data_IF_660140739734
#
_entry.id   IF_660140739734
#
_cell.length_a   1.000
_cell.length_b   1.000
_cell.length_c   1.000
_cell.angle_alpha   90.00
_cell.angle_beta   90.00
_cell.angle_gamma   90.00
#
_symmetry.space_group_name_H-M   'P 1'
#
loop_
_entity.id
_entity.type
_entity.pdbx_description
1 polymer ?
#
# COMPACT_ATOMS: atom_id res chain seq x y z
N UNK A 1 -44.28 -14.63 -15.79
CA UNK A 1 -42.58 -14.44 -15.43
C UNK A 1 -42.18 -15.36 -15.45
N UNK A 2 -40.70 -15.42 -16.30
CA UNK A 2 -39.64 -16.60 -16.52
C UNK A 2 -38.59 -16.92 -15.58
N UNK A 3 -38.69 -18.13 -14.60
CA UNK A 3 -37.62 -17.95 -13.83
C UNK A 3 -36.15 -17.71 -13.82
N UNK A 4 -35.75 -17.87 -15.37
CA UNK A 4 -34.85 -16.82 -16.04
C UNK A 4 -34.45 -15.29 -15.49
N UNK A 5 -35.35 -14.63 -15.64
CA UNK A 5 -35.53 -12.99 -15.20
C UNK A 5 -35.57 -12.81 -13.90
N UNK A 6 -36.17 -13.46 -13.15
CA UNK A 6 -35.61 -13.89 -11.63
C UNK A 6 -34.37 -14.20 -11.16
N UNK A 7 -33.56 -14.98 -11.67
CA UNK A 7 -32.68 -15.29 -11.46
C UNK A 7 -31.33 -14.28 -12.00
N UNK A 8 -31.62 -13.49 -13.04
CA UNK A 8 -30.86 -12.46 -13.19
C UNK A 8 -31.16 -11.47 -12.65
N UNK A 9 -32.24 -10.89 -12.12
CA UNK A 9 -32.70 -10.10 -11.09
C UNK A 9 -31.62 -10.34 -9.87
N UNK A 10 -31.69 -11.72 -8.92
CA UNK A 10 -31.10 -12.26 -8.44
C UNK A 10 -29.52 -12.13 -7.84
N UNK A 11 -29.17 -12.67 -8.88
CA UNK A 11 -27.58 -11.97 -9.79
C UNK A 11 -26.81 -10.77 -9.25
N UNK A 12 -27.97 -9.91 -10.22
CA UNK A 12 -27.15 -8.57 -10.36
C UNK A 12 -27.50 -8.12 -8.88
N UNK A 13 -28.83 -7.93 -8.46
CA UNK A 13 -28.53 -7.37 -7.01
C UNK A 13 -27.74 -7.90 -5.84
N UNK A 14 -27.59 -9.55 -6.10
CA UNK A 14 -26.35 -9.76 -5.46
C UNK A 14 -24.93 -8.99 -5.93
N UNK A 15 -24.76 -8.64 -7.07
CA UNK A 15 -23.20 -7.94 -7.29
C UNK A 15 -23.26 -6.48 -6.74
N UNK A 16 -24.52 -5.64 -6.55
CA UNK A 16 -24.22 -4.44 -5.62
C UNK A 16 -23.65 -4.28 -4.58
N UNK A 17 -24.11 -5.53 -3.58
CA UNK A 17 -23.49 -5.34 -1.79
C UNK A 17 -21.77 -4.92 -2.47
N UNK A 18 -21.31 -5.89 -3.57
CA UNK A 18 -19.88 -6.43 -3.50
C UNK A 18 -19.36 -5.61 -4.44
N UNK A 19 -19.69 -4.91 -5.28
CA UNK A 19 -19.66 -3.21 -6.03
C UNK A 19 -18.97 -2.17 -4.67
N UNK A 20 -20.34 -2.30 -4.02
CA UNK A 20 -20.07 -1.22 -2.58
C UNK A 20 -19.45 -0.97 -1.74
N UNK A 21 -18.71 -2.62 -1.02
CA UNK A 21 -18.08 -2.88 -0.47
C UNK A 21 -16.10 -2.15 -0.96
N UNK A 22 -16.11 -2.94 -2.07
CA UNK A 22 -14.89 -1.94 -3.11
C UNK A 22 -14.71 -1.30 -3.58
N UNK A 23 -16.40 -0.33 -4.01
CA UNK A 23 -16.39 1.00 -3.95
C UNK A 23 -15.73 2.02 -2.49
N UNK A 24 -16.12 1.34 -1.48
CA UNK A 24 -16.41 2.13 -0.18
C UNK A 24 -14.60 2.08 0.30
N UNK A 25 -14.00 0.48 -0.06
CA UNK A 25 -12.49 0.35 0.15
C UNK A 25 -11.64 1.31 -0.62
N UNK A 26 -11.87 1.38 -2.00
CA UNK A 26 -10.86 2.39 -2.40
C UNK A 26 -11.03 3.85 -2.29
N UNK A 27 -12.34 4.61 -1.72
CA UNK A 27 -12.65 5.55 -1.27
C UNK A 27 -12.10 5.67 -0.10
N UNK A 28 -12.04 4.98 0.97
CA UNK A 28 -11.29 4.98 1.80
C UNK A 28 -10.03 5.25 1.81
N UNK A 29 -9.40 4.19 1.02
CA UNK A 29 -7.82 4.06 0.77
C UNK A 29 -7.29 5.69 0.30
N UNK A 30 -8.05 5.99 -0.33
CA UNK A 30 -7.95 7.61 -1.28
C UNK A 30 -8.01 8.38 -0.02
N UNK A 31 -8.05 8.29 0.95
CA UNK A 31 -8.18 9.26 2.28
C UNK A 31 -7.08 9.89 3.60
N UNK A 32 -6.54 8.57 3.73
CA UNK A 32 -4.97 8.90 4.47
C UNK A 32 -4.27 7.42 4.11
N UNK A 33 -3.06 8.02 4.26
CA UNK A 33 -1.65 6.91 4.41
C UNK A 33 -2.14 6.63 6.14
N UNK A 34 -2.88 4.88 6.37
CA UNK A 34 -2.88 5.02 8.14
C UNK A 34 -1.61 4.11 8.41
N UNK A 35 -0.11 3.98 7.81
CA UNK A 35 0.91 3.39 8.05
C UNK A 35 1.84 4.08 8.88
N UNK A 36 2.14 3.48 10.24
CA UNK A 36 2.79 4.27 11.31
C UNK A 36 4.35 4.36 10.87
N UNK A 37 4.90 3.46 10.27
CA UNK A 37 6.26 3.09 9.75
C UNK A 37 6.37 4.16 8.43
N UNK A 38 5.13 4.53 7.87
CA UNK A 38 5.85 5.31 6.66
C UNK A 38 6.91 6.03 6.46
N UNK A 39 7.41 6.84 7.61
CA UNK A 39 8.95 7.32 7.33
C UNK A 39 9.81 6.59 7.56
N UNK A 40 10.24 5.57 8.22
CA UNK A 40 10.88 4.56 8.11
C UNK A 40 11.06 3.72 6.73
N UNK A 41 9.88 3.66 5.98
CA UNK A 41 9.86 3.06 4.47
C UNK A 41 10.83 3.90 3.94
N UNK A 42 11.00 5.61 4.01
CA UNK A 42 10.87 6.50 3.29
C UNK A 42 12.43 6.47 3.49
N UNK A 43 13.03 7.00 4.79
CA UNK A 43 14.17 6.73 5.39
C UNK A 43 14.79 5.63 4.57
N UNK A 44 14.64 4.39 5.08
CA UNK A 44 15.22 3.33 4.16
C UNK A 44 15.17 3.32 2.97
N UNK A 45 14.24 3.69 2.04
CA UNK A 45 14.54 3.69 0.55
C UNK A 45 15.54 4.81 0.41
N UNK A 46 15.51 5.53 1.03
CA UNK A 46 16.29 6.52 0.29
C UNK A 46 17.56 6.80 0.84
N UNK A 47 17.77 5.66 1.86
CA UNK A 47 19.24 5.17 2.45
C UNK A 47 19.52 4.17 1.18
N UNK A 48 18.58 3.17 0.43
CA UNK A 48 18.75 1.88 -0.22
C UNK A 48 19.34 2.62 -1.71
N UNK A 49 18.92 3.74 -1.78
CA UNK A 49 18.63 4.30 -3.17
C UNK A 49 19.78 4.77 -3.67
N UNK A 50 20.51 5.64 -2.39
CA UNK A 50 21.83 6.38 -2.40
C UNK A 50 22.90 5.63 -2.16
N UNK A 51 22.79 4.70 -1.56
CA UNK A 51 24.00 3.97 -0.85
C UNK A 51 24.17 2.16 -1.82
N UNK A 52 23.33 1.98 -2.65
CA UNK A 52 22.84 0.82 -3.35
C UNK A 52 23.56 -0.28 -2.61
N UNK A 53 22.87 -0.49 -1.45
CA UNK A 53 23.40 -1.47 -0.17
C UNK A 53 22.27 -1.18 0.97
N UNK A 54 21.87 -2.67 1.12
CA UNK A 54 20.62 -2.98 2.40
C UNK A 54 21.02 -3.32 3.30
N UNK A 55 20.78 -2.73 4.47
CA UNK A 55 21.71 -2.57 5.62
C UNK A 55 21.15 -3.97 6.36
N UNK A 56 21.95 -4.46 7.15
CA UNK A 56 21.50 -5.83 7.88
C UNK A 56 21.70 -5.33 9.18
N UNK A 57 21.83 -4.03 9.85
CA UNK A 57 21.61 -3.92 11.25
C UNK A 57 20.61 -2.57 10.80
N UNK A 58 20.16 -2.13 12.24
CA UNK A 58 19.11 -1.19 12.80
C UNK A 58 20.05 -0.19 12.93
N UNK A 59 19.76 0.87 11.48
CA UNK A 59 20.29 2.43 11.61
C UNK A 59 19.76 3.26 11.93
N UNK A 60 18.18 3.27 12.54
CA UNK A 60 16.95 4.32 12.81
C UNK A 60 16.69 4.13 13.91
N UNK A 61 16.63 3.22 14.88
CA UNK A 61 16.03 3.20 16.14
C UNK A 61 17.12 3.82 16.64
N UNK A 62 16.47 4.44 18.17
CA UNK A 62 17.46 5.21 19.30
C UNK A 62 17.81 4.07 20.46
N UNK A 63 17.22 2.97 20.57
CA UNK A 63 17.31 1.99 21.41
C UNK A 63 18.11 1.09 21.37
N UNK A 64 18.36 0.12 20.28
CA UNK A 64 18.82 -0.73 19.30
C UNK A 64 19.94 -0.65 18.99
N UNK A 65 20.17 0.70 17.74
CA UNK A 65 21.03 0.83 16.95
C UNK A 65 22.24 0.14 17.13
N UNK A 66 22.36 -0.51 15.21
CA UNK A 66 23.19 -1.43 15.36
C UNK A 66 23.36 -3.29 15.67
N UNK A 67 22.02 -3.39 15.95
CA UNK A 67 21.84 -4.42 16.70
C UNK A 67 21.27 -5.49 14.68
N UNK A 68 21.53 -6.46 14.75
CA UNK A 68 21.23 -7.38 13.53
C UNK A 68 19.61 -6.99 13.23
N UNK A 69 19.70 -7.22 12.20
CA UNK A 69 18.02 -6.63 11.57
C UNK A 69 17.68 -7.03 9.99
N UNK A 70 17.03 -8.39 9.69
CA UNK A 70 16.77 -7.96 7.95
C UNK A 70 15.48 -7.51 7.80
N UNK A 71 15.95 -6.28 7.40
CA UNK A 71 15.06 -5.86 6.33
C UNK A 71 14.08 -6.06 5.13
N UNK A 72 13.10 -7.04 5.71
CA UNK A 72 12.32 -7.91 4.52
C UNK A 72 11.60 -6.95 3.82
N UNK A 73 11.32 -5.89 3.91
CA UNK A 73 10.66 -4.74 2.89
C UNK A 73 11.27 -3.76 2.35
N UNK A 74 12.39 -4.61 2.00
CA UNK A 74 13.92 -3.30 1.21
C UNK A 74 13.13 -2.92 0.02
N UNK A 75 12.49 -3.96 -0.95
CA UNK A 75 12.16 -4.06 -2.26
C UNK A 75 10.67 -3.28 -2.09
N UNK A 76 9.76 -3.15 -1.40
CA UNK A 76 8.98 -2.03 -0.82
C UNK A 76 9.33 -0.40 -0.66
N UNK A 77 10.32 -0.29 0.29
CA UNK A 77 10.80 0.90 0.72
C UNK A 77 11.74 1.43 -0.67
N UNK A 78 12.45 0.79 -1.31
CA UNK A 78 12.71 1.18 -2.91
C UNK A 78 11.88 1.58 -3.66
N UNK A 79 10.66 0.65 -4.08
CA UNK A 79 9.66 1.58 -4.80
C UNK A 79 8.83 2.42 -4.31
N UNK A 80 8.70 2.22 -3.54
CA UNK A 80 7.51 3.42 -2.01
C UNK A 80 8.56 5.00 -2.25
N UNK A 81 9.81 4.97 -2.08
CA UNK A 81 10.64 6.24 -2.01
C UNK A 81 10.90 6.61 -3.56
N UNK A 82 10.90 6.07 -4.78
CA UNK A 82 10.86 6.20 -5.94
C UNK A 82 9.67 6.74 -6.32
N UNK A 83 8.64 6.56 -5.79
CA UNK A 83 7.27 6.63 -5.77
C UNK A 83 7.19 8.37 -5.32
N UNK A 84 7.60 8.20 -4.12
CA UNK A 84 7.68 9.29 -2.98
C UNK A 84 8.51 10.29 -3.64
N UNK A 85 9.59 10.33 -3.88
CA UNK A 85 10.33 11.45 -4.66
C UNK A 85 10.22 11.80 -6.10
N UNK A 86 9.71 10.68 -6.85
CA UNK A 86 8.77 11.71 -8.41
C UNK A 86 7.62 12.51 -8.10
N UNK A 87 6.64 11.91 -7.29
CA UNK A 87 5.35 12.51 -7.27
C UNK A 87 4.37 13.07 -5.77
N UNK A 88 5.53 12.58 -4.71
CA UNK A 88 5.56 13.14 -3.26
C UNK A 88 4.19 12.19 -2.76
N UNK A 89 3.42 12.84 -1.92
CA UNK A 89 2.56 12.17 -0.83
C UNK A 89 1.36 11.69 -1.87
N UNK A 90 0.95 12.65 -2.89
CA UNK A 90 -0.04 12.48 -3.47
C UNK A 90 0.18 10.75 -4.90
N UNK A 91 1.55 10.85 -4.78
CA UNK A 91 1.92 9.52 -5.58
C UNK A 91 1.64 8.03 -4.44
N UNK A 92 1.93 8.35 -3.27
CA UNK A 92 1.76 7.12 -2.52
C UNK A 92 0.23 7.00 -2.01
N UNK A 93 -0.68 8.36 -2.03
CA UNK A 93 -1.80 7.91 -1.93
C UNK A 93 -2.21 7.04 -3.11
N UNK A 94 -2.13 7.29 -4.30
CA UNK A 94 -2.63 6.63 -5.68
C UNK A 94 -2.35 5.39 -5.73
N UNK A 95 -0.88 5.12 -5.35
CA UNK A 95 -0.07 3.49 -5.17
C UNK A 95 -1.41 2.84 -4.29
N UNK A 96 -1.41 3.49 -3.03
CA UNK A 96 -2.20 2.28 -1.97
C UNK A 96 -3.26 2.34 -2.84
N UNK A 97 -4.60 3.20 -3.45
CA UNK A 97 -5.20 2.99 -3.84
C UNK A 97 -5.25 2.21 -5.00
N UNK A 98 -4.39 2.66 -5.88
CA UNK A 98 -4.51 1.09 -7.22
C UNK A 98 -3.62 -0.23 -6.43
N UNK A 99 -3.46 -0.31 -5.30
CA UNK A 99 -3.02 -1.74 -4.20
C UNK A 99 -4.41 -2.24 -4.21
N UNK A 100 -5.55 -1.43 -3.28
CA UNK A 100 -6.93 -2.00 -2.54
C UNK A 100 -7.65 -2.27 -3.73
N UNK A 101 -7.59 -1.59 -5.18
CA UNK A 101 -8.71 -1.79 -6.05
C UNK A 101 -8.26 -3.52 -6.55
N UNK A 102 -6.67 -3.83 -6.85
CA UNK A 102 -6.31 -4.89 -7.68
C UNK A 102 -6.10 -5.93 -6.74
N UNK A 103 -6.11 -6.15 -5.30
CA UNK A 103 -6.19 -6.81 -4.31
C UNK A 103 -7.80 -7.35 -4.36
#
# INVERSE_FOLDING_TARGET
>A
MNDTFWKKINYYIGLVPIALIFGVAAVVSGLEIKDLDLWLHLAMGKFIMTNHYIPHVDMLSSTIAGQPWVNHEWLFQVVVYNIFERFGFDGLIKMQTVVVIVT
#
